data_IF_616704241640
#
_entry.id   IF_616704241640
#
_cell.length_a   1.000
_cell.length_b   1.000
_cell.length_c   1.000
_cell.angle_alpha   90.00
_cell.angle_beta   90.00
_cell.angle_gamma   90.00
#
_symmetry.space_group_name_H-M   'P 1'
#
loop_
_entity.id
_entity.type
_entity.pdbx_description
1 polymer ?
#
# COMPACT_ATOMS: atom_id res chain seq x y z
N UNK A 1 15.46 -5.33 34.76
CA UNK A 1 16.17 -4.21 33.92
C UNK A 1 15.08 -3.73 32.55
N UNK A 2 14.86 -2.73 32.47
CA UNK A 2 14.33 -2.22 31.09
C UNK A 2 15.02 -2.20 30.17
N UNK A 3 14.76 -3.07 28.78
CA UNK A 3 15.40 -3.42 28.00
C UNK A 3 15.22 -2.47 26.67
N UNK A 4 15.63 -0.79 26.92
CA UNK A 4 15.73 0.63 26.48
C UNK A 4 16.26 0.23 24.58
N UNK A 5 17.51 -0.62 24.66
CA UNK A 5 18.05 -1.17 23.79
C UNK A 5 16.47 -1.73 22.37
N UNK A 6 16.64 -3.04 23.33
CA UNK A 6 15.38 -4.08 22.46
C UNK A 6 13.93 -3.19 22.38
N UNK A 7 13.61 -2.52 23.14
CA UNK A 7 12.14 -1.61 22.85
C UNK A 7 12.70 -0.16 21.83
N UNK A 8 13.56 0.53 21.75
CA UNK A 8 14.07 1.95 20.98
C UNK A 8 13.96 0.82 19.98
N UNK A 9 14.88 -0.38 19.63
CA UNK A 9 15.03 -0.79 18.10
C UNK A 9 14.06 -1.85 17.57
N UNK A 10 13.06 -2.11 18.45
CA UNK A 10 11.71 -2.43 18.11
C UNK A 10 10.95 -1.56 17.03
N UNK A 11 11.00 -0.31 18.23
CA UNK A 11 10.04 0.93 17.50
C UNK A 11 10.50 1.89 15.96
N UNK A 12 12.12 2.25 15.88
CA UNK A 12 12.55 2.33 15.34
C UNK A 12 12.53 1.73 14.19
N UNK A 13 12.77 -0.10 13.98
CA UNK A 13 12.71 -0.79 13.04
C UNK A 13 10.95 -1.00 12.59
N UNK A 14 10.32 -0.76 13.39
CA UNK A 14 8.71 -1.09 12.61
C UNK A 14 8.22 0.36 12.25
N UNK A 15 8.72 1.33 12.70
CA UNK A 15 8.52 2.89 11.57
C UNK A 15 9.05 2.66 10.43
N UNK A 16 10.76 2.57 10.10
CA UNK A 16 11.52 2.00 9.11
C UNK A 16 11.08 1.08 8.37
N UNK A 17 10.62 0.39 8.63
CA UNK A 17 10.03 -1.22 7.53
C UNK A 17 8.58 -0.47 6.83
N UNK A 18 7.30 0.01 8.18
CA UNK A 18 6.91 0.58 7.28
C UNK A 18 6.65 1.71 6.07
N UNK A 19 7.72 2.92 6.47
CA UNK A 19 7.88 3.60 5.14
C UNK A 19 8.84 2.79 4.47
N UNK A 20 9.64 2.04 4.44
CA UNK A 20 10.55 1.02 3.42
C UNK A 20 9.81 0.48 2.71
N UNK A 21 8.80 -0.33 3.15
CA UNK A 21 7.37 -1.12 2.38
C UNK A 21 6.61 -0.64 1.74
N UNK A 22 6.89 1.04 1.39
CA UNK A 22 6.06 1.83 -0.11
C UNK A 22 7.06 1.71 -1.23
N UNK A 23 8.42 2.44 -0.23
CA UNK A 23 9.32 2.20 -1.83
C UNK A 23 9.37 0.81 -2.41
N UNK A 24 9.80 -0.30 -1.45
CA UNK A 24 9.81 -1.97 -1.91
C UNK A 24 8.53 -2.19 -2.72
N UNK A 25 7.11 -1.89 -2.60
CA UNK A 25 5.73 -1.95 -3.14
C UNK A 25 5.87 -1.07 -4.19
N UNK A 26 6.34 0.43 -4.47
CA UNK A 26 6.43 1.18 -5.64
C UNK A 26 7.57 0.03 -6.77
N UNK A 27 8.56 -0.20 -5.90
CA UNK A 27 9.78 -0.83 -6.99
C UNK A 27 8.85 -2.23 -7.04
N UNK A 28 8.40 -3.05 -6.30
CA UNK A 28 8.04 -4.48 -6.95
C UNK A 28 6.86 -4.35 -8.23
N UNK A 29 6.07 -3.60 -7.88
CA UNK A 29 4.62 -2.86 -8.76
C UNK A 29 5.29 -2.82 -9.87
N UNK A 30 6.63 -2.13 -9.80
CA UNK A 30 6.92 -1.45 -11.57
C UNK A 30 7.39 -2.73 -12.24
N UNK A 31 8.58 -3.57 -11.59
CA UNK A 31 9.81 -4.05 -11.95
C UNK A 31 9.28 -5.18 -11.84
N UNK A 32 8.25 -5.63 -11.61
CA UNK A 32 7.53 -6.98 -11.09
C UNK A 32 6.46 -7.35 -11.47
N UNK A 33 5.58 -6.59 -10.92
CA UNK A 33 4.00 -6.75 -11.25
C UNK A 33 3.51 -6.30 -12.58
N UNK A 34 4.00 -5.15 -13.08
CA UNK A 34 4.26 -5.01 -14.55
C UNK A 34 5.12 -5.19 -15.73
N UNK A 35 6.22 -6.51 -15.04
CA UNK A 35 6.94 -7.32 -16.13
C UNK A 35 6.35 -8.52 -15.82
N UNK A 36 7.60 -9.51 -15.46
CA UNK A 36 7.13 -10.69 -15.24
C UNK A 36 6.32 -11.32 -14.44
N UNK A 37 5.82 -11.21 -13.72
CA UNK A 37 4.20 -11.08 -12.76
C UNK A 37 3.13 -10.45 -13.50
N UNK A 38 2.92 -10.14 -14.46
CA UNK A 38 1.73 -9.39 -15.27
C UNK A 38 0.47 -10.11 -15.19
N UNK A 39 1.00 -11.54 -15.44
CA UNK A 39 -0.40 -12.66 -15.41
C UNK A 39 -1.15 -12.52 -14.08
N UNK A 40 -0.33 -12.34 -12.90
CA UNK A 40 -1.11 -12.29 -11.49
C UNK A 40 -1.43 -11.03 -11.59
N UNK A 41 -0.98 -9.78 -12.02
CA UNK A 41 -1.96 -8.39 -11.36
C UNK A 41 -2.68 -7.80 -12.47
N UNK A 42 -2.74 -8.32 -13.99
CA UNK A 42 -3.71 -7.95 -14.83
C UNK A 42 -4.89 -8.34 -14.01
N UNK A 43 -5.01 -9.32 -13.59
CA UNK A 43 -6.82 -9.63 -12.71
C UNK A 43 -7.04 -7.98 -12.30
N UNK A 44 -6.18 -7.35 -11.92
CA UNK A 44 -6.27 -6.16 -11.28
C UNK A 44 -6.71 -4.75 -11.75
N UNK A 45 -6.17 -5.37 -12.88
CA UNK A 45 -6.21 -4.08 -14.06
C UNK A 45 -7.92 -3.97 -14.81
N UNK A 46 -8.33 -5.44 -14.60
CA UNK A 46 -9.44 -5.42 -15.42
C UNK A 46 -10.80 -5.44 -14.41
N UNK A 47 -12.31 -5.16 -15.03
CA UNK A 47 -13.50 -5.19 -13.78
C UNK A 47 -13.00 -6.55 -13.38
N UNK A 48 -13.77 -6.39 -11.95
CA UNK A 48 -13.86 -7.49 -11.11
C UNK A 48 -14.87 -8.15 -10.97
N UNK A 49 -14.73 -10.01 -11.09
CA UNK A 49 -15.75 -10.58 -11.16
C UNK A 49 -15.86 -11.28 -10.09
N UNK A 50 -15.34 -11.01 -8.95
CA UNK A 50 -16.00 -12.05 -7.69
C UNK A 50 -14.66 -11.34 -6.53
N UNK A 51 -14.95 -11.74 -5.17
CA UNK A 51 -14.79 -11.46 -4.13
C UNK A 51 -12.76 -11.41 -3.93
N UNK A 52 -12.16 -11.92 -4.73
CA UNK A 52 -10.94 -12.28 -5.05
C UNK A 52 -10.56 -12.11 -5.81
N UNK A 53 -8.97 -12.26 -6.36
CA UNK A 53 -8.56 -11.59 -7.32
C UNK A 53 -6.70 -12.67 -7.24
N UNK A 54 -6.35 -12.88 -8.48
CA UNK A 54 -5.02 -14.04 -8.35
C UNK A 54 -3.81 -12.33 -7.85
N UNK A 55 -4.39 -11.62 -8.40
CA UNK A 55 -3.59 -10.14 -7.22
C UNK A 55 -3.51 -10.10 -6.24
N UNK A 56 -4.41 -10.80 -5.21
CA UNK A 56 -4.31 -11.08 -3.82
C UNK A 56 -3.03 -11.82 -3.30
N UNK A 57 -2.47 -12.88 -4.20
CA UNK A 57 -0.95 -13.51 -3.86
C UNK A 57 -0.08 -12.30 -3.96
N UNK A 58 -0.35 -11.11 -3.61
CA UNK A 58 0.94 -10.49 -3.80
C UNK A 58 0.80 -9.98 -1.92
N UNK A 59 -0.13 -9.72 -1.75
CA UNK A 59 -0.80 -9.41 -0.16
C UNK A 59 -0.55 -10.78 0.68
N UNK A 60 -0.59 -12.17 0.12
CA UNK A 60 -0.19 -13.02 0.94
C UNK A 60 1.81 -13.40 0.92
N UNK A 61 1.81 -13.10 -0.26
CA UNK A 61 3.32 -12.82 0.09
C UNK A 61 4.21 -12.34 0.63
N UNK A 62 3.74 -10.59 0.95
CA UNK A 62 3.89 -10.24 2.12
C UNK A 62 3.24 -10.80 3.55
N UNK A 63 2.64 -10.71 3.43
CA UNK A 63 1.79 -11.25 5.09
C UNK A 63 2.79 -12.40 5.50
N UNK A 64 3.21 -13.27 4.43
CA UNK A 64 3.66 -14.94 5.37
C UNK A 64 5.57 -14.33 6.14
N UNK A 65 6.00 -13.42 5.56
CA UNK A 65 7.61 -13.07 6.45
C UNK A 65 7.18 -11.73 7.43
N UNK A 66 6.22 -11.37 7.20
CA UNK A 66 5.26 -10.36 8.43
C UNK A 66 5.37 -11.44 9.84
N UNK A 67 4.63 -12.15 9.19
CA UNK A 67 3.97 -13.07 10.40
C UNK A 67 5.03 -14.19 11.22
N UNK A 68 5.93 -14.43 10.28
CA UNK A 68 7.22 -14.92 10.34
C UNK A 68 7.66 -14.35 11.80
N UNK A 69 8.12 -13.09 10.87
CA UNK A 69 9.16 -11.98 11.93
C UNK A 69 8.50 -11.65 13.24
N UNK A 70 7.08 -11.50 13.11
CA UNK A 70 6.12 -11.20 14.63
C UNK A 70 6.40 -12.31 15.41
N UNK A 71 6.31 -13.69 14.96
CA UNK A 71 5.68 -14.95 15.73
C UNK A 71 7.75 -15.45 16.45
N UNK A 72 8.57 -14.99 15.72
CA UNK A 72 9.75 -15.33 16.11
C UNK A 72 10.00 -14.27 16.89
N UNK A 73 9.76 -13.03 17.01
CA UNK A 73 9.99 -11.63 17.98
C UNK A 73 9.17 -12.29 18.94
N UNK A 74 8.08 -12.43 18.97
CA UNK A 74 7.01 -12.90 20.14
C UNK A 74 7.39 -13.93 20.76
N UNK A 75 8.27 -14.90 20.99
CA UNK A 75 8.31 -16.41 21.26
C UNK A 75 9.40 -16.22 22.04
N UNK A 76 10.56 -14.95 21.49
CA UNK A 76 11.91 -14.72 21.93
C UNK A 76 12.38 -13.69 22.73
N UNK A 77 13.51 -13.72 23.57
CA UNK A 77 13.53 -12.69 24.09
C UNK A 77 15.24 -12.25 23.70
N UNK A 78 15.04 -10.57 23.67
CA UNK A 78 16.11 -9.82 23.55
C UNK A 78 16.75 -9.24 22.08
N UNK A 79 17.51 -8.48 21.99
CA UNK A 79 17.21 -7.48 20.65
C UNK A 79 17.48 -7.74 19.80
N UNK A 80 17.50 -9.19 18.88
CA UNK A 80 17.53 -9.44 17.53
C UNK A 80 15.92 -9.98 17.74
N UNK A 81 15.53 -10.72 18.50
CA UNK A 81 13.92 -11.24 18.68
C UNK A 81 13.03 -9.48 18.54
N UNK A 82 13.77 -8.60 19.17
CA UNK A 82 12.64 -7.57 19.14
C UNK A 82 12.64 -6.77 18.09
N UNK A 83 13.85 -6.85 16.96
CA UNK A 83 14.28 -6.05 16.25
C UNK A 83 13.21 -6.76 14.88
N UNK A 84 13.15 -8.22 15.11
CA UNK A 84 12.06 -9.07 13.89
C UNK A 84 10.99 -8.77 14.08
N UNK A 85 10.20 -8.82 15.65
CA UNK A 85 9.10 -7.95 15.56
C UNK A 85 8.52 -7.10 15.29
N UNK A 86 9.68 -5.42 15.35
CA UNK A 86 9.18 -4.45 15.16
C UNK A 86 9.59 -4.39 13.15
N UNK A 87 10.24 -5.05 12.95
CA UNK A 87 10.20 -5.41 11.34
C UNK A 87 9.03 -6.16 10.56
N UNK A 88 8.43 -7.03 11.41
CA UNK A 88 7.09 -7.59 10.97
C UNK A 88 5.57 -6.83 11.31
N UNK A 89 6.12 -6.12 12.83
CA UNK A 89 4.84 -5.30 12.74
C UNK A 89 4.87 -3.68 11.78
N UNK A 90 6.13 -3.45 11.28
CA UNK A 90 6.07 -2.41 10.40
C UNK A 90 5.22 -3.02 8.95
N UNK A 91 5.80 -4.44 8.71
CA UNK A 91 5.22 -4.71 7.52
C UNK A 91 3.62 -4.99 7.44
N UNK A 92 3.10 -5.34 8.54
CA UNK A 92 1.72 -5.50 9.12
C UNK A 92 0.75 -4.24 9.17
N UNK A 93 1.20 -3.21 9.25
CA UNK A 93 0.82 -1.68 9.30
C UNK A 93 0.81 -1.34 8.23
N UNK A 94 2.19 -1.30 7.18
CA UNK A 94 1.94 -1.26 6.11
C UNK A 94 0.97 -1.79 5.11
N UNK A 95 1.05 -3.03 5.35
CA UNK A 95 -0.31 -4.10 4.65
C UNK A 95 -1.47 -4.00 4.96
N UNK A 96 -1.69 -2.96 6.71
CA UNK A 96 -3.21 -2.83 6.59
C UNK A 96 -3.45 -1.37 6.29
N UNK A 97 -2.89 -0.54 5.98
CA UNK A 97 -2.74 0.59 5.86
C UNK A 97 -2.94 0.61 4.25
N UNK A 98 -2.41 -0.18 3.28
CA UNK A 98 -2.21 -0.16 1.64
C UNK A 98 -4.16 -1.19 1.62
N UNK A 99 -4.22 -1.87 2.81
CA UNK A 99 -5.94 -2.82 2.24
C UNK A 99 -6.37 -1.90 2.61
N UNK A 100 -6.28 -1.04 3.66
CA UNK A 100 -8.14 0.17 3.76
C UNK A 100 -7.85 1.13 2.49
N UNK A 101 -6.55 1.53 2.16
CA UNK A 101 -6.44 2.55 1.05
C UNK A 101 -7.06 2.33 -0.28
N UNK A 102 -6.36 1.22 -0.35
CA UNK A 102 -6.00 0.14 -2.18
C UNK A 102 -7.57 -0.22 -2.45
N UNK A 103 -7.63 -1.64 -1.73
CA UNK A 103 -8.67 -2.21 -1.83
C UNK A 103 -10.01 -1.69 -1.07
N UNK A 104 -10.14 -0.78 0.07
CA UNK A 104 -11.12 -0.27 0.11
C UNK A 104 -11.47 0.71 0.31
N UNK A 105 -10.70 1.84 -0.29
CA UNK A 105 -11.16 3.30 -0.78
C UNK A 105 -10.74 3.37 -2.16
N UNK A 106 -9.73 2.80 -3.12
CA UNK A 106 -9.59 2.52 -4.71
C UNK A 106 -10.78 1.63 -5.16
N UNK A 107 -10.19 0.20 -5.04
CA UNK A 107 -11.23 -0.40 -5.13
C UNK A 107 -12.69 -1.06 -4.64
N UNK A 108 -13.37 -0.30 -3.81
CA UNK A 108 -14.60 -0.13 -3.07
C UNK A 108 -14.75 -1.56 -2.46
N UNK A 109 -13.72 -2.45 -2.37
CA UNK A 109 -13.70 -3.69 -1.68
C UNK A 109 -14.73 -4.30 -0.55
N UNK A 110 -14.80 -2.92 0.34
CA UNK A 110 -15.17 -2.81 1.38
C UNK A 110 -15.65 -1.27 2.05
N UNK A 111 -16.17 -0.96 3.14
CA UNK A 111 -16.39 0.48 3.61
C UNK A 111 -15.47 0.56 4.29
N UNK A 112 -15.25 2.30 4.20
CA UNK A 112 -13.69 2.39 5.04
C UNK A 112 -14.04 3.21 5.42
N UNK A 113 -15.30 4.50 5.63
CA UNK A 113 -15.87 5.09 6.38
C UNK A 113 -15.61 6.37 6.64
N UNK A 114 -15.26 7.45 7.57
CA UNK A 114 -14.40 8.30 7.51
C UNK A 114 -12.88 8.70 6.79
N UNK A 115 -12.52 7.70 6.71
CA UNK A 115 -11.15 7.38 5.64
C UNK A 115 -11.44 7.83 4.56
N UNK A 116 -12.58 7.64 3.42
CA UNK A 116 -12.80 8.23 2.06
C UNK A 116 -13.21 9.72 2.37
N UNK A 117 -12.83 10.25 3.78
CA UNK A 117 -12.95 11.91 3.33
C UNK A 117 -11.70 12.46 3.67
N UNK A 118 -10.51 11.76 3.64
CA UNK A 118 -9.40 12.48 3.77
C UNK A 118 -8.79 12.88 2.44
N UNK A 119 -8.73 14.26 2.95
CA UNK A 119 -8.20 14.92 1.11
C UNK A 119 -7.16 14.21 0.85
N UNK A 120 -6.05 13.85 1.49
CA UNK A 120 -5.00 13.17 1.12
C UNK A 120 -5.07 11.98 0.87
N UNK A 121 -5.98 10.95 0.95
CA UNK A 121 -6.33 9.51 0.53
C UNK A 121 -7.34 9.90 -0.59
N UNK A 122 -8.21 10.43 -0.67
CA UNK A 122 -9.09 10.92 -2.19
C UNK A 122 -7.53 11.12 -2.76
N UNK A 123 -6.78 12.05 -3.02
CA UNK A 123 -5.71 12.74 -3.95
C UNK A 123 -5.10 11.21 -4.27
N UNK A 124 -4.66 10.37 -3.33
CA UNK A 124 -3.95 9.11 -3.28
C UNK A 124 -4.81 7.94 -4.46
N UNK A 125 -6.29 8.09 -3.51
CA UNK A 125 -7.12 7.25 -5.00
C UNK A 125 -7.24 7.91 -6.31
N UNK A 126 -7.29 8.75 -6.72
CA UNK A 126 -7.34 9.95 -7.42
C UNK A 126 -6.07 9.09 -8.37
N UNK A 127 -4.69 9.20 -7.65
CA UNK A 127 -3.44 9.21 -8.28
C UNK A 127 -3.14 7.24 -8.97
N UNK A 128 -4.09 6.94 -8.24
CA UNK A 128 -4.13 5.25 -8.63
C UNK A 128 -4.93 4.90 -9.35
N UNK A 129 -6.15 6.08 -9.35
CA UNK A 129 -7.11 5.70 -10.35
C UNK A 129 -6.45 6.06 -12.24
N UNK A 130 -5.77 6.85 -12.19
CA UNK A 130 -4.88 7.61 -13.34
C UNK A 130 -4.17 6.33 -13.61
N UNK A 131 -3.19 5.66 -12.52
CA UNK A 131 -2.45 4.35 -13.22
C UNK A 131 -2.89 3.13 -14.07
N UNK A 132 -4.58 3.15 -13.29
CA UNK A 132 -5.50 1.89 -13.98
C UNK A 132 -5.68 2.03 -15.40
N UNK A 133 -5.29 3.93 -15.70
CA UNK A 133 -5.43 4.50 -17.11
C UNK A 133 -4.59 4.49 -17.86
N UNK A 134 -3.77 3.76 -17.74
CA UNK A 134 -2.51 3.50 -17.97
C UNK A 134 -1.88 4.72 -18.57
N UNK A 135 -2.33 6.19 -18.82
CA UNK A 135 -1.88 7.35 -18.55
C UNK A 135 -0.04 7.33 -18.08
N UNK A 136 0.63 8.46 -18.66
CA UNK A 136 1.94 8.82 -17.83
C UNK A 136 2.80 7.73 -18.23
N UNK A 137 2.78 6.50 -19.32
CA UNK A 137 3.17 5.04 -19.15
C UNK A 137 3.23 4.55 -17.56
N UNK A 138 1.82 4.61 -17.21
CA UNK A 138 1.25 3.61 -16.44
C UNK A 138 1.67 3.96 -14.77
N UNK A 139 2.98 5.56 -15.17
CA UNK A 139 2.90 5.54 -13.42
C UNK A 139 1.36 6.34 -13.01
N UNK A 140 1.30 6.34 -11.68
CA UNK A 140 2.17 5.78 -10.79
C UNK A 140 2.47 4.76 -9.85
N UNK A 141 3.32 4.10 -9.36
CA UNK A 141 3.71 2.67 -9.27
C UNK A 141 3.51 2.91 -7.29
N UNK A 142 3.78 3.95 -7.08
CA UNK A 142 3.73 3.59 -5.59
C UNK A 142 2.38 3.85 -4.73
N UNK A 143 1.42 3.64 -3.85
CA UNK A 143 0.14 3.58 -3.41
C UNK A 143 0.50 5.15 -2.71
N UNK A 144 1.42 5.50 -1.55
CA UNK A 144 0.84 6.66 -0.89
C UNK A 144 2.07 7.78 -2.18
N UNK A 145 3.03 6.85 -2.31
CA UNK A 145 3.24 8.31 -3.35
C UNK A 145 2.98 8.67 -4.57
N UNK A 146 2.33 7.86 -4.81
CA UNK A 146 1.09 7.94 -6.25
C UNK A 146 0.76 9.82 -6.70
N UNK A 147 0.63 10.28 -5.57
CA UNK A 147 0.64 12.13 -5.98
C UNK A 147 1.65 12.30 -6.41
N UNK A 148 3.26 12.43 -5.98
CA UNK A 148 4.34 12.80 -6.12
C UNK A 148 4.51 12.21 -7.45
N UNK A 149 4.76 11.18 -7.61
CA UNK A 149 5.15 10.35 -8.96
C UNK A 149 4.39 11.09 -10.39
N UNK A 150 2.90 11.40 -9.80
CA UNK A 150 2.39 12.08 -10.86
C UNK A 150 2.72 13.63 -11.31
N UNK A 151 3.45 14.22 -10.10
CA UNK A 151 3.76 15.46 -10.37
C UNK A 151 5.25 15.49 -11.08
N UNK A 152 5.73 14.81 -10.42
CA UNK A 152 7.49 14.40 -11.21
C UNK A 152 7.14 14.05 -12.93
N UNK A 153 6.19 13.58 -13.39
CA UNK A 153 5.60 13.34 -14.67
C UNK A 153 4.80 14.31 -15.48
N UNK A 154 4.88 15.48 -14.72
CA UNK A 154 3.94 16.45 -14.70
C UNK A 154 2.12 16.16 -14.85
N UNK A 155 1.90 14.77 -14.51
CA UNK A 155 0.46 14.51 -14.24
C UNK A 155 -0.59 15.30 -13.21
N UNK A 156 0.07 16.56 -13.08
CA UNK A 156 -0.89 17.26 -11.54
C UNK A 156 -2.13 17.61 -12.16
N UNK A 157 -2.17 18.17 -13.40
CA UNK A 157 -4.04 18.71 -14.12
C UNK A 157 -4.48 17.90 -13.99
N UNK A 158 -4.20 16.61 -14.64
CA UNK A 158 -4.91 15.41 -14.77
C UNK A 158 -5.69 14.75 -13.13
N UNK A 159 -4.50 14.95 -12.30
CA UNK A 159 -5.15 14.53 -11.18
C UNK A 159 -5.87 15.01 -10.37
N UNK A 160 -5.47 16.17 -10.37
CA UNK A 160 -7.01 17.31 -9.80
C UNK A 160 -8.36 17.31 -10.60
N UNK A 161 -7.94 16.85 -11.89
CA UNK A 161 -9.49 16.74 -12.85
C UNK A 161 -9.82 15.41 -12.10
N UNK A 162 -9.04 14.48 -11.72
CA UNK A 162 -9.82 12.88 -11.16
C UNK A 162 -10.26 13.48 -9.59
N UNK A 163 -9.63 14.28 -8.93
CA UNK A 163 -9.86 14.33 -7.56
C UNK A 163 -11.29 14.92 -7.58
N UNK A 164 -11.31 16.20 -8.15
CA UNK A 164 -12.93 17.13 -8.52
C UNK A 164 -13.90 15.90 -9.21
N UNK A 165 -13.68 14.96 -10.15
CA UNK A 165 -14.63 13.92 -9.98
C UNK A 165 -14.78 12.91 -9.22
N UNK A 166 -13.97 12.71 -8.43
CA UNK A 166 -14.57 11.96 -7.36
C UNK A 166 -15.31 12.89 -5.99
N UNK A 167 -14.73 13.78 -5.99
CA UNK A 167 -15.73 15.01 -4.93
C UNK A 167 -17.37 15.14 -5.13
N UNK A 168 -17.35 15.19 -7.00
CA UNK A 168 -18.20 15.47 -7.82
C UNK A 168 -19.58 13.94 -7.48
N UNK A 169 -19.07 12.95 -7.45
CA UNK A 169 -19.54 11.74 -7.41
C UNK A 169 -20.02 11.14 -6.07
N UNK A 170 -18.56 11.70 -5.17
CA UNK A 170 -19.56 10.98 -3.64
C UNK A 170 -20.45 12.36 -3.09
N UNK A 171 -20.57 13.69 -3.40
CA UNK A 171 -21.58 14.47 -3.47
C UNK A 171 -23.06 14.65 -4.06
N UNK A 172 -23.10 13.27 -4.76
CA UNK A 172 -24.62 12.70 -5.63
C UNK A 172 -25.00 11.58 -4.94
N UNK A 173 -24.36 10.70 -4.05
CA UNK A 173 -24.70 10.19 -3.13
C UNK A 173 -25.38 10.38 -1.80
#
# INVERSE_FOLDING_TARGET
EVPYAEMFGTFALSFGAAVGMEYWARWAHEALWHASLWHMHESHHRPREGPFELNDVFAITNAVPAIALLSYGFFHKGLVPGLCFGAGLGITVFGMAYMFVHDGLVHRRFTVGPIANVPYLRRVAAAHQLHHSDKFSGVPFGLFLGPKELEEVGGLEELDKEVDRRIKLSNRL
#
